data_IF_387803567554
#
_entry.id   IF_387803567554
#
_cell.length_a   1.000
_cell.length_b   1.000
_cell.length_c   1.000
_cell.angle_alpha   90.00
_cell.angle_beta   90.00
_cell.angle_gamma   90.00
#
_symmetry.space_group_name_H-M   'P 1'
#
loop_
_entity.id
_entity.type
_entity.pdbx_description
1 polymer ?
#
# COMPACT_ATOMS: atom_id res chain seq x y z
N UNK A 1 -38.39 -26.46 32.48
CA UNK A 1 -38.23 -25.29 31.56
C UNK A 1 -36.44 -24.86 31.02
N UNK A 2 -36.56 -24.83 29.84
CA UNK A 2 -35.03 -24.32 29.36
C UNK A 2 -34.60 -23.16 29.54
N UNK A 3 -33.39 -22.63 29.44
CA UNK A 3 -33.34 -21.65 29.32
C UNK A 3 -33.04 -20.42 28.30
N UNK A 4 -33.19 -21.89 27.15
CA UNK A 4 -32.95 -21.08 26.13
C UNK A 4 -31.64 -21.10 25.08
N UNK A 5 -31.67 -21.14 24.08
CA UNK A 5 -30.74 -21.08 22.76
C UNK A 5 -30.72 -19.54 22.51
N UNK A 6 -29.22 -18.98 22.45
CA UNK A 6 -28.81 -17.64 21.83
C UNK A 6 -28.26 -17.90 20.09
N UNK A 7 -28.64 -17.02 19.56
CA UNK A 7 -28.24 -16.99 18.22
C UNK A 7 -27.95 -15.43 17.60
N UNK A 8 -27.16 -15.49 16.33
CA UNK A 8 -27.31 -13.95 16.03
C UNK A 8 -28.21 -14.48 15.08
N UNK A 9 -29.86 -12.73 14.67
CA UNK A 9 -30.60 -13.49 14.11
C UNK A 9 -29.97 -13.61 11.90
N UNK A 10 -29.00 -13.13 12.06
CA UNK A 10 -28.27 -13.26 10.73
C UNK A 10 -27.02 -13.89 10.62
N UNK A 11 -26.21 -14.16 9.43
CA UNK A 11 -24.83 -14.59 9.21
C UNK A 11 -23.90 -13.66 8.79
N UNK A 12 -24.94 -12.28 7.95
CA UNK A 12 -24.24 -11.36 7.38
C UNK A 12 -25.00 -9.99 7.98
N UNK A 13 -24.26 -9.19 8.00
CA UNK A 13 -24.69 -7.57 8.96
C UNK A 13 -24.01 -6.35 7.79
N UNK A 14 -24.65 -5.23 7.65
CA UNK A 14 -24.00 -4.55 6.39
C UNK A 14 -24.53 -3.23 7.33
N UNK A 15 -23.47 -2.27 7.37
CA UNK A 15 -23.42 -1.09 7.71
C UNK A 15 -22.54 -0.22 6.79
N UNK A 16 -23.14 1.03 6.33
CA UNK A 16 -22.25 1.64 5.74
C UNK A 16 -21.42 2.71 6.80
N UNK A 17 -20.19 3.14 6.01
CA UNK A 17 -18.97 4.22 6.97
C UNK A 17 -20.16 5.42 7.34
N UNK A 18 -21.05 5.99 6.73
CA UNK A 18 -21.75 6.97 7.48
C UNK A 18 -22.98 6.41 8.51
N UNK A 19 -22.67 5.38 9.07
CA UNK A 19 -23.52 4.83 9.84
C UNK A 19 -25.13 4.04 9.94
N UNK A 20 -25.35 4.70 8.63
CA UNK A 20 -26.97 3.87 8.12
C UNK A 20 -26.16 2.38 7.67
N UNK A 21 -27.36 1.52 8.70
CA UNK A 21 -27.31 0.08 8.00
C UNK A 21 -27.98 -0.36 7.02
N UNK A 22 -27.59 -0.87 6.06
CA UNK A 22 -28.24 -1.74 4.86
C UNK A 22 -28.80 -2.85 5.05
N UNK A 23 -28.95 -3.44 6.21
CA UNK A 23 -29.84 -4.67 7.39
C UNK A 23 -30.14 -4.20 8.11
N UNK A 24 -30.55 -5.09 9.28
CA UNK A 24 -30.89 -4.51 10.56
C UNK A 24 -29.83 -4.03 11.09
N UNK A 25 -29.79 -4.24 12.64
CA UNK A 25 -28.70 -3.88 13.38
C UNK A 25 -28.34 -5.00 13.63
N UNK A 26 -26.48 -5.47 14.15
CA UNK A 26 -26.44 -6.71 14.77
C UNK A 26 -27.16 -7.38 15.77
N UNK A 27 -27.95 -8.42 15.92
CA UNK A 27 -29.02 -8.48 16.62
C UNK A 27 -28.66 -10.38 17.22
N UNK A 28 -29.07 -10.38 18.30
CA UNK A 28 -29.20 -12.06 18.80
C UNK A 28 -30.26 -12.10 19.80
N UNK A 29 -30.78 -13.21 19.06
CA UNK A 29 -32.07 -13.86 19.62
C UNK A 29 -31.93 -14.68 20.70
N UNK A 30 -32.79 -14.83 22.02
CA UNK A 30 -33.21 -16.12 22.11
C UNK A 30 -34.29 -16.78 22.23
N UNK A 31 -34.35 -17.90 21.78
CA UNK A 31 -35.30 -19.36 21.10
C UNK A 31 -35.54 -20.54 22.25
N UNK A 32 -36.35 -21.14 21.93
CA UNK A 32 -36.29 -22.36 22.80
C UNK A 32 -36.34 -22.29 24.08
N UNK A 33 -36.67 -21.32 24.82
CA UNK A 33 -36.91 -21.33 26.61
C UNK A 33 -36.43 -20.24 26.73
N UNK A 34 -37.49 -19.61 27.98
CA UNK A 34 -37.44 -18.29 28.58
C UNK A 34 -36.87 -18.72 29.87
N UNK A 35 -36.63 -19.52 30.93
CA UNK A 35 -36.56 -19.41 31.91
C UNK A 35 -35.06 -19.13 32.37
N UNK A 36 -35.22 -18.35 33.63
CA UNK A 36 -33.79 -17.53 33.98
C UNK A 36 -33.27 -16.43 33.77
N UNK A 37 -33.09 -15.96 34.41
CA UNK A 37 -31.79 -15.05 33.70
C UNK A 37 -30.62 -15.48 33.06
N UNK A 38 -30.42 -14.50 31.69
CA UNK A 38 -29.40 -15.60 30.95
C UNK A 38 -28.67 -14.16 29.73
N UNK A 39 -27.43 -14.66 30.01
CA UNK A 39 -26.33 -13.86 28.76
C UNK A 39 -25.75 -14.48 28.37
N UNK A 40 -24.86 -13.66 27.21
CA UNK A 40 -23.91 -13.81 26.48
C UNK A 40 -23.06 -13.23 25.57
N UNK A 41 -21.89 -12.58 26.08
CA UNK A 41 -20.72 -12.07 25.08
C UNK A 41 -20.15 -12.42 23.92
N UNK A 42 -20.73 -11.20 23.60
CA UNK A 42 -20.44 -10.76 21.59
C UNK A 42 -19.20 -10.00 21.82
N UNK A 43 -18.30 -11.04 20.90
CA UNK A 43 -17.06 -10.76 20.88
C UNK A 43 -17.13 -10.37 19.49
N UNK A 44 -16.20 -8.91 19.17
CA UNK A 44 -15.52 -8.99 17.58
C UNK A 44 -14.31 -9.26 17.67
N UNK A 45 -13.91 -9.50 16.44
CA UNK A 45 -12.25 -9.98 16.34
C UNK A 45 -11.90 -8.66 15.25
N UNK A 46 -10.69 -8.25 15.54
CA UNK A 46 -10.16 -7.14 14.73
C UNK A 46 -8.90 -7.44 14.71
N UNK A 47 -8.14 -6.96 12.86
CA UNK A 47 -6.69 -7.13 12.86
C UNK A 47 -5.82 -6.08 11.40
N UNK A 48 -5.08 -5.85 11.47
CA UNK A 48 -4.93 -5.05 10.82
C UNK A 48 -4.67 -5.64 9.09
N UNK A 49 -5.23 -6.55 8.71
CA UNK A 49 -4.44 -7.64 7.49
C UNK A 49 -5.63 -7.30 6.70
N UNK A 50 -5.93 -7.72 5.58
CA UNK A 50 -6.32 -7.51 4.51
C UNK A 50 -8.16 -7.80 4.21
N UNK A 51 -8.93 -6.74 4.11
CA UNK A 51 -10.21 -6.95 4.48
C UNK A 51 -10.99 -6.56 5.68
N UNK A 52 -10.22 -6.83 6.48
CA UNK A 52 -10.54 -6.77 8.09
C UNK A 52 -10.23 -5.96 8.62
N UNK A 53 -11.78 -5.22 9.51
CA UNK A 53 -11.71 -3.95 10.09
C UNK A 53 -10.81 -4.06 11.17
N UNK A 54 -10.20 -3.08 11.69
CA UNK A 54 -9.39 -2.70 12.65
C UNK A 54 -10.64 -1.53 13.51
N UNK A 55 -10.59 -2.39 15.17
CA UNK A 55 -10.98 -1.73 15.86
C UNK A 55 -10.41 0.03 16.27
N UNK A 56 -10.91 1.08 16.70
CA UNK A 56 -10.81 2.31 17.38
C UNK A 56 -10.24 2.52 15.68
N UNK A 57 -9.90 2.08 14.77
CA UNK A 57 -9.40 2.80 13.52
C UNK A 57 -10.89 3.03 12.84
N UNK A 58 -11.59 1.66 12.39
CA UNK A 58 -12.90 2.23 11.58
C UNK A 58 -14.43 1.71 12.48
N UNK A 59 -14.02 0.76 13.93
CA UNK A 59 -15.23 0.87 14.13
C UNK A 59 -15.58 1.33 15.98
N UNK A 60 -15.97 1.30 17.02
CA UNK A 60 -16.18 1.06 18.03
C UNK A 60 -17.16 0.56 18.44
N UNK A 61 -17.09 -0.64 19.48
CA UNK A 61 -18.67 -1.47 20.10
C UNK A 61 -18.78 -0.52 21.18
N UNK A 62 -19.94 -0.09 21.15
CA UNK A 62 -20.88 0.57 22.23
C UNK A 62 -20.62 0.40 23.53
N UNK A 63 -20.75 0.44 24.41
CA UNK A 63 -20.80 0.44 26.25
C UNK A 63 -20.22 -1.08 26.13
N UNK A 64 -18.70 -1.35 25.88
CA UNK A 64 -18.27 -2.59 26.30
C UNK A 64 -17.80 -3.10 27.13
N UNK A 65 -17.72 -4.52 27.43
CA UNK A 65 -17.43 -5.01 28.55
C UNK A 65 -15.85 -5.03 28.89
N UNK A 66 -14.89 -4.61 27.53
CA UNK A 66 -13.81 -4.54 27.90
C UNK A 66 -13.05 -3.13 27.43
N UNK A 67 -11.82 -3.08 28.45
CA UNK A 67 -11.30 -1.48 27.79
C UNK A 67 -10.63 -1.32 26.60
N UNK A 68 -10.31 -2.58 25.51
CA UNK A 68 -10.23 -3.12 24.31
C UNK A 68 -11.06 -2.67 23.37
N UNK A 69 -12.64 -2.61 23.91
CA UNK A 69 -13.63 -2.94 22.93
C UNK A 69 -13.81 -3.95 22.38
N UNK A 70 -13.06 -5.35 22.82
CA UNK A 70 -13.48 -6.35 21.84
C UNK A 70 -14.69 -7.17 21.96
N UNK A 71 -15.34 -6.59 23.43
CA UNK A 71 -16.83 -7.30 23.91
C UNK A 71 -18.08 -6.45 24.02
N UNK A 72 -18.77 -6.98 23.76
CA UNK A 72 -20.55 -6.55 24.97
C UNK A 72 -21.05 -7.60 25.00
N UNK A 73 -21.83 -7.16 26.09
CA UNK A 73 -22.68 -8.41 26.86
C UNK A 73 -24.36 -8.28 26.78
N UNK A 74 -25.07 -9.01 26.11
CA UNK A 74 -26.62 -9.19 26.43
C UNK A 74 -27.03 -9.96 27.16
N UNK A 75 -27.86 -10.09 28.00
CA UNK A 75 -28.42 -10.13 29.23
C UNK A 75 -30.20 -9.55 28.94
N UNK A 76 -31.15 -11.22 29.08
CA UNK A 76 -32.29 -11.20 28.92
C UNK A 76 -32.57 -11.84 30.49
N UNK A 77 -33.80 -11.43 30.96
CA UNK A 77 -34.83 -11.22 32.10
C UNK A 77 -35.07 -12.32 32.50
N UNK A 78 -35.56 -12.77 33.45
CA UNK A 78 -36.30 -14.14 33.79
C UNK A 78 -37.45 -14.03 32.90
N UNK A 79 -37.82 -14.53 32.01
CA UNK A 79 -39.28 -14.93 31.22
C UNK A 79 -38.96 -14.14 30.09
N UNK A 80 -37.67 -13.04 29.75
CA UNK A 80 -37.56 -12.43 28.65
C UNK A 80 -37.21 -13.43 27.42
N UNK A 81 -37.82 -13.27 26.39
CA UNK A 81 -37.38 -13.89 25.00
C UNK A 81 -37.26 -13.10 23.97
N UNK A 82 -36.98 -13.43 22.61
CA UNK A 82 -36.58 -12.45 21.83
C UNK A 82 -35.42 -11.96 21.50
N UNK A 83 -35.56 -10.55 20.64
CA UNK A 83 -34.19 -10.30 19.84
C UNK A 83 -33.34 -8.98 20.67
N UNK A 84 -32.54 -8.92 20.86
CA UNK A 84 -31.75 -7.60 21.48
C UNK A 84 -30.75 -7.13 20.23
N UNK A 85 -30.33 -5.74 20.17
CA UNK A 85 -29.40 -4.80 19.38
C UNK A 85 -28.02 -5.12 19.86
N UNK A 86 -27.05 -5.08 18.89
CA UNK A 86 -25.72 -4.48 19.76
C UNK A 86 -25.51 -3.04 18.52
N UNK A 87 -24.70 -2.14 19.38
CA UNK A 87 -24.72 -0.94 18.63
C UNK A 87 -23.36 -1.06 18.04
N UNK A 88 -22.73 -0.25 17.35
CA UNK A 88 -21.53 -0.18 17.06
C UNK A 88 -21.26 1.74 16.42
N UNK A 89 -20.29 1.95 16.96
CA UNK A 89 -19.67 3.74 15.95
C UNK A 89 -19.04 2.95 15.10
N UNK A 90 -19.59 3.77 13.87
CA UNK A 90 -18.81 4.00 12.67
C UNK A 90 -17.86 4.84 13.00
N UNK A 91 -15.97 4.77 12.51
CA UNK A 91 -15.44 5.80 12.11
C UNK A 91 -15.00 5.93 10.97
N UNK A 92 -15.45 7.54 10.42
CA UNK A 92 -15.38 7.82 9.21
C UNK A 92 -14.04 8.15 8.40
N UNK A 93 -13.60 7.25 7.72
CA UNK A 93 -12.22 8.19 7.53
C UNK A 93 -12.95 8.42 5.65
N UNK A 94 -11.82 8.93 4.65
CA UNK A 94 -12.08 9.61 3.58
C UNK A 94 -10.81 8.43 2.67
N UNK A 95 -10.90 7.25 2.88
CA UNK A 95 -9.77 6.27 2.77
C UNK A 95 -10.49 5.51 1.83
N UNK A 96 -10.35 5.40 0.26
CA UNK A 96 -10.42 4.09 -0.38
C UNK A 96 -9.85 2.72 0.12
N UNK A 97 -11.38 1.77 1.10
CA UNK A 97 -10.08 0.79 1.76
C UNK A 97 -10.96 -0.21 0.97
N UNK A 98 -11.97 -0.24 0.82
CA UNK A 98 -12.84 -1.75 0.37
C UNK A 98 -13.90 -1.96 1.22
N UNK A 99 -14.89 -2.83 1.08
CA UNK A 99 -15.49 -3.38 2.10
C UNK A 99 -14.74 -4.24 3.15
N UNK A 100 -15.11 -3.64 4.20
CA UNK A 100 -13.89 -4.55 5.48
C UNK A 100 -15.07 -5.62 6.42
N UNK A 101 -14.77 -6.42 7.16
CA UNK A 101 -15.74 -7.44 8.00
C UNK A 101 -14.67 -7.64 9.31
N UNK A 102 -16.04 -7.57 10.05
CA UNK A 102 -15.81 -7.99 11.36
C UNK A 102 -16.40 -9.33 11.95
N UNK A 103 -15.42 -9.99 12.25
CA UNK A 103 -16.33 -11.09 12.89
C UNK A 103 -16.60 -11.25 14.36
N UNK A 104 -17.89 -11.10 14.53
CA UNK A 104 -18.61 -11.68 15.51
C UNK A 104 -18.90 -13.40 16.09
N UNK A 105 -18.20 -13.54 17.27
CA UNK A 105 -19.29 -14.38 17.85
C UNK A 105 -19.20 -15.01 19.24
N UNK A 106 -20.73 -15.11 19.47
CA UNK A 106 -21.69 -15.43 20.65
C UNK A 106 -20.46 -16.97 21.30
N UNK A 107 -19.79 -15.98 23.09
CA UNK A 107 -19.23 -16.96 23.42
C UNK A 107 -19.97 -16.38 25.52
N UNK A 108 -18.70 -17.39 26.53
CA UNK A 108 -19.22 -17.03 27.95
C UNK A 108 -20.96 -16.91 28.29
N UNK A 109 -21.35 -17.56 27.58
CA UNK A 109 -22.87 -18.15 27.97
C UNK A 109 -23.38 -18.18 29.43
N UNK A 110 -24.30 -17.82 30.19
CA UNK A 110 -24.30 -17.88 32.18
C UNK A 110 -25.79 -17.91 31.64
N UNK A 111 -26.12 -18.37 32.79
CA UNK A 111 -28.02 -18.84 32.93
C UNK A 111 -27.92 -20.00 32.54
N UNK A 112 -27.61 -21.06 31.91
CA UNK A 112 -27.98 -22.09 31.90
C UNK A 112 -28.15 -22.31 30.05
N UNK A 113 -28.06 -20.63 29.10
CA UNK A 113 -28.20 -20.45 27.51
C UNK A 113 -27.06 -21.30 27.41
N UNK A 114 -27.53 -21.82 25.95
CA UNK A 114 -26.64 -22.47 25.18
C UNK A 114 -26.27 -21.93 23.61
N UNK A 115 -25.36 -22.19 22.80
CA UNK A 115 -25.54 -21.65 21.86
C UNK A 115 -26.46 -22.29 20.55
N UNK A 116 -27.24 -21.48 20.28
CA UNK A 116 -27.66 -21.91 18.70
C UNK A 116 -27.02 -21.96 17.21
N UNK A 117 -28.43 -22.14 16.22
CA UNK A 117 -27.76 -22.64 14.86
C UNK A 117 -26.71 -20.93 14.71
N UNK A 118 -26.65 -20.49 15.00
CA UNK A 118 -25.73 -19.22 14.19
C UNK A 118 -25.00 -18.57 15.35
N UNK A 119 -24.27 -18.97 16.26
CA UNK A 119 -23.06 -18.79 16.95
C UNK A 119 -22.05 -17.59 16.78
N UNK A 120 -21.86 -17.45 15.14
CA UNK A 120 -20.78 -16.69 14.87
C UNK A 120 -21.50 -16.16 13.25
N UNK A 121 -20.81 -14.75 12.94
CA UNK A 121 -21.55 -13.76 11.92
C UNK A 121 -20.65 -13.07 11.30
N UNK A 122 -20.84 -12.20 10.48
CA UNK A 122 -19.95 -11.03 9.98
C UNK A 122 -20.62 -9.30 9.92
N UNK A 123 -20.37 -9.01 10.44
CA UNK A 123 -20.51 -7.29 10.14
C UNK A 123 -19.65 -6.68 9.36
N UNK A 124 -20.37 -6.55 7.75
CA UNK A 124 -19.24 -5.94 6.94
C UNK A 124 -19.78 -4.16 6.98
N UNK A 125 -18.92 -3.70 6.94
CA UNK A 125 -18.35 -1.66 7.32
C UNK A 125 -18.14 -1.89 5.36
N UNK A 126 -19.31 -1.37 4.87
CA UNK A 126 -19.62 -1.18 3.71
C UNK A 126 -19.12 0.20 3.15
N UNK A 127 -17.63 0.17 2.37
CA UNK A 127 -16.93 1.38 2.02
C UNK A 127 -17.71 2.07 1.06
N UNK A 128 -18.41 3.70 1.27
CA UNK A 128 -19.04 4.56 0.82
C UNK A 128 -17.96 5.85 0.10
N UNK A 129 -16.46 5.73 0.47
CA UNK A 129 -15.84 6.01 -0.36
C UNK A 129 -15.28 5.89 -2.06
N UNK A 130 -15.69 6.97 -2.93
CA UNK A 130 -15.24 7.01 -3.83
C UNK A 130 -13.81 6.83 -4.00
N UNK A 131 -13.28 6.33 -4.71
CA UNK A 131 -11.59 6.82 -5.79
C UNK A 131 -12.06 8.16 -6.40
N UNK A 132 -11.82 8.96 -6.20
CA UNK A 132 -11.97 10.47 -6.63
C UNK A 132 -10.79 10.06 -7.83
N UNK A 133 -10.88 9.04 -9.03
CA UNK A 133 -10.69 9.42 -10.25
C UNK A 133 -11.28 10.59 -10.87
N UNK A 134 -10.40 11.66 -10.23
CA UNK A 134 -10.58 13.25 -11.55
C UNK A 134 -10.39 12.43 -12.65
N UNK A 135 -11.37 12.05 -13.75
CA UNK A 135 -11.26 12.27 -14.97
C UNK A 135 -11.12 13.95 -15.07
N UNK A 136 -9.99 13.87 -15.34
CA UNK A 136 -9.56 15.39 -15.73
C UNK A 136 -10.33 16.02 -16.71
N UNK A 137 -10.67 17.64 -16.08
CA UNK A 137 -11.74 18.06 -16.92
C UNK A 137 -11.78 17.55 -18.29
N UNK A 138 -12.54 17.20 -18.87
CA UNK A 138 -12.64 17.44 -20.36
C UNK A 138 -12.19 18.87 -20.89
N UNK A 139 -11.33 18.66 -21.77
CA UNK A 139 -10.79 20.17 -22.55
C UNK A 139 -12.16 21.18 -22.82
N UNK A 140 -11.78 21.69 -22.60
CA UNK A 140 -12.91 22.65 -23.46
C UNK A 140 -13.68 21.85 -24.94
N UNK A 141 -14.52 21.70 -25.81
CA UNK A 141 -14.72 21.34 -26.49
C UNK A 141 -13.94 22.22 -27.75
N UNK A 142 -12.79 22.01 -28.46
CA UNK A 142 -12.13 22.81 -28.98
C UNK A 142 -13.02 23.43 -30.22
N UNK A 143 -13.11 24.83 -30.39
CA UNK A 143 -13.97 25.26 -31.63
C UNK A 143 -14.00 24.48 -33.21
N UNK A 144 -14.04 24.82 -33.56
CA UNK A 144 -14.70 23.96 -35.06
C UNK A 144 -12.93 24.13 -35.97
N UNK A 145 -12.01 23.59 -35.98
CA UNK A 145 -11.23 23.46 -36.56
C UNK A 145 -11.65 24.04 -37.55
N UNK A 146 -10.90 25.53 -37.86
CA UNK A 146 -10.68 26.29 -39.09
C UNK A 146 -10.58 25.32 -40.51
N UNK A 147 -10.51 25.03 -41.60
CA UNK A 147 -10.20 23.83 -42.95
C UNK A 147 -8.78 24.02 -42.97
N UNK A 148 -8.06 22.72 -42.08
CA UNK A 148 -6.84 23.11 -42.29
C UNK A 148 -6.33 22.94 -43.35
N UNK A 149 -4.75 24.23 -43.04
CA UNK A 149 -3.97 24.03 -44.16
C UNK A 149 -3.06 22.73 -43.93
N UNK A 150 -2.47 22.89 -45.36
CA UNK A 150 -1.62 21.77 -45.10
C UNK A 150 -0.05 21.90 -44.66
N UNK A 151 0.47 21.01 -44.06
CA UNK A 151 1.44 21.16 -42.97
C UNK A 151 2.45 22.27 -43.05
N UNK A 152 3.18 23.12 -42.15
CA UNK A 152 4.46 24.19 -41.93
C UNK A 152 4.60 23.42 -40.72
N UNK A 153 5.95 22.59 -41.14
CA UNK A 153 6.77 22.00 -40.43
C UNK A 153 6.81 22.76 -38.62
N UNK A 154 6.66 22.07 -37.66
CA UNK A 154 7.64 22.04 -36.51
C UNK A 154 8.57 20.70 -35.92
N UNK A 155 9.55 20.90 -36.52
CA UNK A 155 9.98 19.38 -36.34
C UNK A 155 10.22 19.37 -34.90
N UNK A 156 9.60 17.83 -34.80
CA UNK A 156 9.04 17.09 -33.86
C UNK A 156 10.70 15.75 -33.34
N UNK A 157 10.73 15.49 -32.21
CA UNK A 157 12.12 14.05 -31.89
C UNK A 157 11.80 13.50 -33.21
N UNK A 158 13.09 13.13 -33.51
CA UNK A 158 13.48 12.16 -34.71
C UNK A 158 13.69 10.97 -33.60
N UNK A 159 13.42 9.73 -33.78
CA UNK A 159 13.80 8.77 -32.78
C UNK A 159 14.63 8.49 -33.94
N UNK A 160 15.88 7.44 -33.65
CA UNK A 160 16.93 7.10 -34.38
C UNK A 160 17.41 5.73 -33.99
N UNK A 161 16.71 5.47 -32.92
CA UNK A 161 17.19 3.95 -32.23
C UNK A 161 18.29 4.29 -31.69
N UNK A 162 19.40 2.90 -31.33
CA UNK A 162 20.56 2.88 -30.16
C UNK A 162 21.25 3.71 -31.41
N UNK A 163 22.21 4.61 -30.26
CA UNK A 163 23.68 5.20 -30.52
C UNK A 163 24.53 4.89 -30.95
N UNK A 164 25.05 4.94 -32.15
CA UNK A 164 26.38 4.81 -32.90
C UNK A 164 26.99 5.44 -33.05
N UNK A 165 28.97 4.85 -32.88
CA UNK A 165 29.26 5.55 -32.80
C UNK A 165 29.99 6.19 -34.03
N UNK A 166 29.50 5.53 -35.24
CA UNK A 166 30.04 5.52 -36.37
C UNK A 166 29.09 6.72 -37.19
N UNK A 167 27.80 7.13 -36.53
CA UNK A 167 26.80 7.90 -37.60
C UNK A 167 26.69 9.55 -36.47
N UNK A 168 26.66 10.67 -37.74
CA UNK A 168 26.53 11.65 -36.81
C UNK A 168 25.04 12.09 -37.01
N UNK A 169 24.23 12.97 -35.72
CA UNK A 169 23.04 13.10 -35.12
C UNK A 169 23.20 14.73 -35.54
N UNK A 170 21.71 14.96 -35.88
CA UNK A 170 21.53 16.37 -35.79
C UNK A 170 20.57 16.62 -34.59
N UNK A 171 19.96 18.08 -34.26
CA UNK A 171 19.24 18.44 -33.60
C UNK A 171 18.04 17.50 -33.33
N UNK A 172 17.07 17.93 -32.63
CA UNK A 172 16.19 17.23 -32.41
C UNK A 172 15.88 15.32 -32.69
N UNK A 173 16.95 15.15 -32.99
CA UNK A 173 17.68 13.52 -32.85
C UNK A 173 17.69 12.99 -31.51
N UNK A 174 17.04 11.62 -31.10
CA UNK A 174 16.71 11.27 -30.12
C UNK A 174 17.16 9.58 -29.94
N UNK A 175 18.58 9.48 -29.10
CA UNK A 175 18.85 8.18 -29.33
C UNK A 175 18.95 7.50 -27.95
N UNK A 176 18.89 6.06 -28.07
CA UNK A 176 19.05 5.17 -26.97
C UNK A 176 20.33 4.73 -26.62
N UNK A 177 21.04 5.10 -25.22
CA UNK A 177 22.05 4.85 -25.01
C UNK A 177 22.36 4.33 -23.52
N UNK A 178 23.23 3.56 -22.96
CA UNK A 178 23.48 2.89 -22.01
C UNK A 178 21.88 2.42 -20.96
N UNK A 179 20.98 2.15 -22.01
CA UNK A 179 19.72 2.21 -21.35
C UNK A 179 18.91 3.13 -20.85
N UNK A 180 19.63 4.57 -21.44
CA UNK A 180 18.24 5.91 -21.24
C UNK A 180 18.16 6.62 -22.40
N UNK A 181 17.14 6.94 -22.78
CA UNK A 181 17.17 8.12 -23.87
C UNK A 181 17.67 9.18 -23.75
N UNK A 182 18.24 9.70 -25.21
CA UNK A 182 18.89 11.43 -25.18
C UNK A 182 18.32 11.70 -26.06
N UNK A 183 18.17 13.02 -26.66
CA UNK A 183 17.96 14.55 -27.50
C UNK A 183 18.62 15.25 -27.72
N UNK A 184 19.37 14.90 -28.92
CA UNK A 184 20.54 15.98 -29.37
C UNK A 184 19.94 17.62 -29.42
N UNK A 185 20.72 17.93 -29.03
CA UNK A 185 20.43 19.14 -28.96
C UNK A 185 20.91 20.35 -29.52
N UNK A 186 21.88 19.76 -30.71
CA UNK A 186 23.03 20.32 -31.59
C UNK A 186 23.27 19.31 -32.75
N UNK A 187 23.84 20.09 -34.34
CA UNK A 187 24.23 18.75 -34.77
C UNK A 187 25.77 17.95 -34.17
N UNK A 188 25.94 17.10 -34.54
CA UNK A 188 27.20 16.76 -34.14
C UNK A 188 27.24 15.73 -35.23
N UNK A 189 29.08 15.50 -35.19
CA UNK A 189 29.52 14.42 -35.75
C UNK A 189 29.88 12.94 -35.40
N UNK A 190 30.22 12.27 -36.17
CA UNK A 190 30.22 10.95 -35.51
C UNK A 190 31.08 10.64 -34.18
N UNK A 191 30.85 9.69 -33.48
CA UNK A 191 31.31 9.65 -32.14
C UNK A 191 31.39 10.43 -30.98
N UNK A 192 30.36 11.63 -31.20
CA UNK A 192 29.83 12.45 -29.83
C UNK A 192 29.03 11.62 -29.19
N UNK A 193 29.49 11.13 -27.94
CA UNK A 193 28.87 10.51 -27.21
C UNK A 193 27.52 11.48 -26.35
N UNK A 194 26.45 10.34 -25.74
CA UNK A 194 25.35 11.57 -25.33
C UNK A 194 25.78 11.25 -23.51
N UNK A 195 26.28 10.49 -23.42
CA UNK A 195 27.03 9.89 -21.33
C UNK A 195 28.26 11.20 -21.66
N UNK A 196 29.05 11.58 -22.76
CA UNK A 196 30.15 12.21 -22.31
C UNK A 196 29.89 13.60 -22.84
N UNK A 197 28.97 13.90 -23.41
CA UNK A 197 28.74 15.51 -23.91
C UNK A 197 27.47 15.97 -23.44
N UNK A 198 27.27 16.54 -22.35
CA UNK A 198 26.04 16.99 -22.19
C UNK A 198 25.68 18.31 -22.45
N UNK A 199 26.57 18.97 -22.93
CA UNK A 199 26.60 20.34 -23.60
C UNK A 199 25.57 20.06 -25.22
N UNK A 200 25.69 18.62 -25.67
CA UNK A 200 25.07 18.30 -27.27
C UNK A 200 24.17 17.59 -27.02
N UNK A 201 23.92 17.09 -25.76
CA UNK A 201 22.59 16.14 -25.55
C UNK A 201 22.39 16.36 -24.01
N UNK A 202 20.94 16.27 -24.18
CA UNK A 202 20.03 15.82 -22.82
C UNK A 202 19.44 14.55 -22.57
N UNK A 203 19.26 14.13 -21.44
CA UNK A 203 18.07 12.67 -21.04
C UNK A 203 17.27 13.75 -20.71
N UNK A 204 16.23 12.78 -21.83
CA UNK A 204 14.65 12.85 -21.54
C UNK A 204 13.24 11.78 -21.13
N UNK A 205 14.21 10.44 -21.19
CA UNK A 205 13.65 9.44 -20.64
C UNK A 205 14.68 8.30 -20.41
N UNK A 206 14.65 8.38 -18.84
CA UNK A 206 15.01 6.92 -18.05
C UNK A 206 14.38 5.55 -18.55
N UNK A 207 15.26 4.70 -19.37
CA UNK A 207 14.57 3.51 -19.40
C UNK A 207 14.76 2.52 -18.75
N UNK A 208 13.66 1.86 -18.93
CA UNK A 208 13.91 0.30 -18.29
C UNK A 208 15.15 -0.39 -17.58
N UNK A 209 15.85 -0.46 -16.38
CA UNK A 209 16.96 -1.35 -16.19
C UNK A 209 16.81 -2.89 -15.79
N UNK A 210 17.13 -2.88 -16.91
CA UNK A 210 17.53 -4.44 -17.58
C UNK A 210 18.79 -5.70 -16.62
N UNK A 211 18.62 -6.19 -15.77
CA UNK A 211 20.17 -6.51 -15.21
C UNK A 211 19.44 -8.34 -14.92
N UNK A 212 20.68 -8.73 -16.10
CA UNK A 212 20.48 -10.38 -16.57
C UNK A 212 21.25 -10.63 -15.09
N UNK A 213 20.93 -11.02 -14.72
CA UNK A 213 21.09 -12.28 -14.00
C UNK A 213 21.20 -13.69 -15.05
N UNK A 214 22.17 -14.36 -15.07
CA UNK A 214 22.54 -15.87 -15.58
C UNK A 214 21.41 -16.34 -15.67
N UNK A 215 20.11 -16.53 -16.51
CA UNK A 215 19.27 -17.93 -16.43
C UNK A 215 18.03 -17.69 -16.16
N UNK A 216 17.19 -16.73 -15.44
CA UNK A 216 15.92 -16.87 -14.92
C UNK A 216 15.22 -15.39 -15.56
N UNK A 217 14.38 -15.79 -16.19
CA UNK A 217 13.44 -14.53 -16.36
C UNK A 217 12.10 -14.37 -14.93
N UNK A 218 12.63 -13.36 -13.95
CA UNK A 218 11.50 -13.22 -12.82
C UNK A 218 11.02 -11.73 -13.32
N UNK A 219 9.53 -11.88 -13.46
CA UNK A 219 8.75 -10.08 -13.32
C UNK A 219 9.10 -9.59 -12.17
N UNK A 220 9.98 -8.24 -12.52
CA UNK A 220 9.77 -7.47 -10.84
C UNK A 220 9.27 -6.80 -11.01
N UNK A 221 8.56 -6.34 -9.73
CA UNK A 221 7.51 -5.43 -9.10
C UNK A 221 8.06 -4.41 -8.45
N UNK A 222 7.87 -2.80 -8.88
CA UNK A 222 9.26 -2.01 -8.09
C UNK A 222 8.38 -1.14 -7.55
N UNK A 223 8.61 -1.48 -6.15
CA UNK A 223 8.05 -0.60 -5.00
C UNK A 223 8.95 0.75 -4.86
N UNK A 224 8.36 2.08 -4.78
CA UNK A 224 8.79 3.14 -4.92
C UNK A 224 8.56 3.81 -3.43
N UNK A 225 10.11 3.74 -2.27
CA UNK A 225 10.18 4.24 -1.47
C UNK A 225 10.86 5.38 -1.57
N UNK A 226 10.03 6.71 -0.92
CA UNK A 226 10.64 7.94 -0.60
C UNK A 226 10.64 8.37 0.94
N UNK A 227 12.04 8.60 1.34
CA UNK A 227 12.14 9.47 2.51
C UNK A 227 12.48 10.63 2.15
N UNK A 228 11.45 11.84 2.16
CA UNK A 228 12.33 13.21 2.14
C UNK A 228 12.46 14.13 3.33
N UNK A 229 12.76 13.07 4.64
CA UNK A 229 13.10 13.90 5.41
C UNK A 229 14.56 13.67 5.46
N UNK A 230 15.36 14.87 5.94
CA UNK A 230 16.52 15.08 6.00
C UNK A 230 17.19 13.81 7.54
N UNK A 231 17.42 12.88 7.32
CA UNK A 231 17.74 12.14 8.60
C UNK A 231 18.36 12.35 9.25
N UNK A 232 18.32 13.23 10.63
CA UNK A 232 18.78 12.96 12.31
C UNK A 232 19.93 12.45 11.95
N UNK A 233 21.20 12.36 12.47
CA UNK A 233 22.38 11.70 13.05
C UNK A 233 21.56 10.14 13.59
N UNK A 234 22.02 9.21 13.72
CA UNK A 234 21.48 8.33 14.23
C UNK A 234 20.10 7.82 14.37
N UNK A 235 19.41 7.85 13.21
CA UNK A 235 18.18 7.88 12.96
C UNK A 235 17.95 6.42 12.57
N UNK A 236 17.35 5.38 12.91
CA UNK A 236 16.59 4.28 12.23
C UNK A 236 14.93 4.51 11.36
N UNK A 237 15.23 4.59 10.53
CA UNK A 237 13.76 4.34 9.80
C UNK A 237 13.19 2.97 9.08
N UNK A 238 12.34 2.58 9.27
CA UNK A 238 11.31 0.81 9.31
C UNK A 238 10.40 1.37 7.83
N UNK A 239 10.42 0.51 6.94
CA UNK A 239 9.47 0.60 6.02
C UNK A 239 8.88 -0.87 5.82
N UNK A 240 7.47 -1.21 6.27
CA UNK A 240 6.62 -2.09 6.19
C UNK A 240 6.85 -2.22 4.19
N UNK A 241 7.15 -3.37 3.78
CA UNK A 241 7.22 -4.20 2.22
C UNK A 241 6.22 -5.02 1.91
N UNK A 242 5.53 -5.32 2.59
CA UNK A 242 4.42 -6.53 2.13
C UNK A 242 4.52 -7.51 1.30
N UNK A 243 5.71 -7.90 1.48
CA UNK A 243 5.87 -9.43 0.63
C UNK A 243 5.98 -10.21 1.54
N UNK A 244 5.39 -11.53 1.10
CA UNK A 244 5.78 -12.93 1.44
C UNK A 244 7.07 -13.14 1.79
N UNK A 245 7.37 -13.45 2.76
CA UNK A 245 8.97 -14.15 3.06
C UNK A 245 9.15 -14.64 2.21
N UNK A 246 8.91 -16.22 1.70
CA UNK A 246 8.95 -17.23 1.34
C UNK A 246 8.82 -17.05 -0.38
N UNK A 247 9.09 -15.80 -0.75
CA UNK A 247 9.27 -15.48 -2.11
C UNK A 247 10.29 -14.19 -2.43
N UNK A 248 10.68 -13.79 -1.16
CA UNK A 248 11.56 -12.99 -1.19
C UNK A 248 13.37 -13.47 -1.92
N UNK A 249 13.74 -13.18 -2.94
CA UNK A 249 15.05 -13.99 -3.55
C UNK A 249 16.08 -13.42 -3.29
N UNK A 250 16.15 -11.53 -2.97
CA UNK A 250 16.96 -11.04 -2.69
C UNK A 250 16.48 -9.19 -3.01
N UNK A 251 17.80 -8.56 -2.99
CA UNK A 251 17.11 -6.81 -2.49
C UNK A 251 18.57 -6.71 -2.80
N UNK A 252 18.32 -5.31 -3.67
CA UNK A 252 19.11 -4.15 -4.06
C UNK A 252 18.91 -2.88 -3.98
N UNK A 253 19.88 -1.89 -3.42
CA UNK A 253 19.72 -0.61 -2.63
C UNK A 253 20.43 0.21 -3.72
N UNK A 254 19.89 1.30 -4.46
CA UNK A 254 21.22 2.33 -4.92
C UNK A 254 20.63 3.41 -4.53
N UNK A 255 22.15 4.16 -3.95
CA UNK A 255 21.90 5.80 -3.54
C UNK A 255 22.20 6.55 -4.65
N UNK A 256 20.99 7.60 -5.22
CA UNK A 256 20.96 8.75 -5.99
C UNK A 256 22.23 9.62 -4.88
N UNK A 257 22.99 10.44 -5.71
CA UNK A 257 23.73 11.60 -5.23
C UNK A 257 23.69 12.35 -6.54
N UNK A 258 23.49 13.50 -6.40
CA UNK A 258 23.91 14.50 -7.33
C UNK A 258 25.49 14.54 -7.99
N UNK A 259 26.14 13.66 -7.47
CA UNK A 259 27.64 13.51 -8.04
C UNK A 259 27.55 12.01 -8.07
N UNK A 260 28.06 11.52 -9.42
CA UNK A 260 27.91 9.97 -9.54
C UNK A 260 29.13 9.20 -8.78
N UNK A 261 28.48 8.42 -7.69
CA UNK A 261 29.47 7.20 -7.11
C UNK A 261 28.76 5.97 -7.82
N UNK A 262 29.92 5.09 -8.34
CA UNK A 262 30.06 4.15 -9.14
C UNK A 262 29.18 2.94 -9.28
N UNK A 263 28.65 1.95 -9.91
CA UNK A 263 27.98 0.56 -9.61
C UNK A 263 28.61 -0.36 -8.58
N UNK A 264 27.55 -0.49 -7.95
CA UNK A 264 28.02 -1.76 -6.50
C UNK A 264 27.49 -2.96 -6.38
N UNK A 265 28.80 -3.97 -6.66
CA UNK A 265 29.08 -5.48 -7.38
C UNK A 265 27.62 -6.35 -6.38
N UNK A 266 27.66 -7.61 -7.05
CA UNK A 266 26.91 -8.06 -6.48
C UNK A 266 27.44 -9.60 -5.28
N UNK A 267 26.55 -9.46 -4.15
CA UNK A 267 27.15 -10.80 -3.89
C UNK A 267 25.90 -10.45 -2.64
N UNK A 268 25.49 -12.23 -3.03
CA UNK A 268 24.28 -12.75 -1.87
C UNK A 268 24.36 -12.90 -0.72
N UNK A 269 23.28 -13.27 0.24
CA UNK A 269 23.06 -13.88 1.21
C UNK A 269 24.24 -12.90 2.75
N UNK A 270 23.48 -12.36 3.42
CA UNK A 270 24.16 -12.65 5.13
C UNK A 270 22.89 -11.94 5.69
N UNK A 271 22.09 -12.03 6.66
CA UNK A 271 21.49 -11.20 7.93
C UNK A 271 22.61 -10.98 8.85
N UNK A 272 22.64 -10.12 9.85
CA UNK A 272 23.28 -8.86 9.71
C UNK A 272 24.31 -8.25 8.99
N UNK A 273 24.50 -7.02 8.64
CA UNK A 273 25.67 -6.86 7.85
C UNK A 273 25.81 -5.41 7.44
N UNK A 274 26.13 -4.04 7.46
CA UNK A 274 26.02 -3.33 6.89
C UNK A 274 27.35 -3.24 6.07
N UNK A 275 26.96 -2.23 4.63
CA UNK A 275 27.30 -2.04 3.93
C UNK A 275 28.07 -0.79 3.97
N UNK A 276 29.15 -1.04 4.27
CA UNK A 276 29.55 0.88 4.21
C UNK A 276 29.85 1.64 3.00
N UNK A 277 29.27 2.62 2.89
CA UNK A 277 29.24 3.81 1.79
C UNK A 277 30.23 4.21 1.56
N UNK A 278 31.37 4.53 1.10
CA UNK A 278 32.64 5.33 0.95
C UNK A 278 32.11 7.37 1.37
N UNK A 279 32.77 7.54 2.49
CA UNK A 279 32.61 9.04 3.00
C UNK A 279 31.17 9.40 3.64
N UNK A 280 30.16 8.48 3.99
CA UNK A 280 29.25 8.60 4.75
C UNK A 280 28.25 7.41 5.29
N UNK A 281 28.30 7.68 6.55
CA UNK A 281 27.91 5.74 6.69
C UNK A 281 26.70 5.71 7.26
N UNK A 282 25.98 5.26 6.02
CA UNK A 282 24.73 4.40 6.27
C UNK A 282 24.63 3.01 5.81
N UNK A 283 23.14 2.57 6.50
CA UNK A 283 23.23 1.06 6.98
C UNK A 283 21.74 0.73 6.47
N UNK A 284 21.31 -0.37 4.97
CA UNK A 284 20.76 -0.99 4.62
C UNK A 284 20.28 -2.24 4.50
N UNK A 285 19.53 -2.57 5.57
CA UNK A 285 18.78 -3.51 5.50
C UNK A 285 17.50 -4.35 5.15
N UNK A 286 17.13 -5.63 4.90
CA UNK A 286 15.82 -5.54 4.30
C UNK A 286 15.33 -7.20 5.09
N UNK A 287 14.63 -6.89 5.87
CA UNK A 287 14.37 -8.07 7.02
C UNK A 287 13.01 -8.99 6.35
N UNK A 288 12.35 -9.44 7.28
CA UNK A 288 11.45 -10.45 6.98
C UNK A 288 10.02 -9.72 6.64
N UNK A 289 9.76 -8.62 7.15
CA UNK A 289 8.97 -7.70 6.78
C UNK A 289 8.87 -6.29 6.49
N UNK A 290 10.29 -5.46 6.52
CA UNK A 290 10.91 -4.59 6.56
C UNK A 290 12.29 -4.45 5.93
N UNK A 291 11.98 -3.23 5.27
CA UNK A 291 13.05 -2.30 4.88
C UNK A 291 13.92 -1.64 5.84
N UNK A 292 14.76 -1.91 6.66
CA UNK A 292 15.59 -0.65 7.85
C UNK A 292 17.12 0.23 7.24
N UNK A 293 16.35 1.58 7.17
CA UNK A 293 17.51 2.22 6.89
C UNK A 293 18.33 2.74 8.03
N UNK A 294 19.27 3.01 8.37
CA UNK A 294 20.13 3.55 9.55
C UNK A 294 21.10 4.17 9.06
N UNK A 295 21.24 5.57 9.60
CA UNK A 295 22.78 6.60 9.67
C UNK A 295 23.84 6.91 10.86
N UNK A 296 24.48 6.64 10.76
CA UNK A 296 25.60 6.26 11.87
C UNK A 296 26.90 8.08 12.37
N UNK A 297 26.36 9.10 11.41
CA UNK A 297 27.17 9.73 11.81
C UNK A 297 26.68 11.52 12.07
N UNK A 298 27.20 11.90 12.85
CA UNK A 298 27.07 13.64 13.68
C UNK A 298 27.14 14.81 12.66
N UNK A 299 27.91 14.53 11.69
CA UNK A 299 28.02 15.52 11.04
C UNK A 299 26.90 15.95 10.34
N UNK A 300 25.96 17.67 10.64
CA UNK A 300 25.39 18.12 10.75
C UNK A 300 24.62 18.12 7.95
N UNK A 301 25.39 17.52 7.64
CA UNK A 301 25.58 18.27 6.16
C UNK A 301 24.74 16.89 5.42
N UNK A 302 23.65 16.08 5.93
CA UNK A 302 22.69 15.26 5.43
C UNK A 302 21.54 16.24 4.64
N UNK A 303 22.11 16.95 3.38
CA UNK A 303 21.35 17.08 2.44
C UNK A 303 20.51 15.97 2.02
N UNK A 304 18.79 16.50 1.72
CA UNK A 304 18.21 15.69 1.10
C UNK A 304 18.48 14.60 -0.05
N UNK A 305 18.31 13.52 0.18
CA UNK A 305 19.04 12.33 -0.74
C UNK A 305 17.85 11.17 -0.60
N UNK A 306 17.22 10.40 -2.07
CA UNK A 306 16.74 9.31 -2.58
C UNK A 306 17.33 8.56 -2.19
N UNK A 307 16.60 7.78 -1.55
CA UNK A 307 17.22 6.10 -1.37
C UNK A 307 16.25 5.15 -2.40
N UNK A 308 16.27 4.60 -3.27
CA UNK A 308 15.95 3.68 -4.09
C UNK A 308 16.01 2.03 -3.26
N UNK A 309 14.78 1.18 -2.98
CA UNK A 309 15.11 -0.20 -3.27
C UNK A 309 14.59 -0.94 -3.73
N UNK A 310 14.59 -1.76 -4.59
CA UNK A 310 14.60 -3.15 -5.03
C UNK A 310 14.35 -4.05 -4.55
N UNK A 311 13.13 -5.11 -4.63
CA UNK A 311 13.22 -6.11 -4.07
C UNK A 311 12.71 -7.19 -5.39
N UNK A 312 13.32 -8.55 -4.67
CA UNK A 312 13.42 -9.35 -6.16
C UNK A 312 12.61 -10.72 -5.35
N UNK A 313 11.77 -10.79 -6.13
CA UNK A 313 10.62 -12.22 -6.15
C UNK A 313 11.19 -13.62 -6.73
#
# INVERSE_FOLDING_TARGET
MAAGKLSFTQIEYRLRENGQYETTKVSVERTEGTTGIVSVKVTNSSASSLGRATRKLDFLAENPTTSTGSAQLLTWADGEGGIKTLDFTIIMENLVEGDEFVPLSLGSFKGGAVAGDIPKCNLIIVDDDSAIGIQGIQGEKGDKGDKGDTGLGLEGINYKGIWNQNTPYSKNDAVFAMGDTYLCLQDVTAGNDPLMNPSSWVLIAYGPQYFTLAGNHGTLRHYLYTCSLAPTPNMTRTFVHGLNTNILKGFFGILKSPTPLGTFGSNVNILPGGFPVPGFDYYLAVNSSEIVLSTTDNSSSVLSRQVFVTLIL
#
